data_IF_378150814924
#
_entry.id   IF_378150814924
#
_cell.length_a   1.000
_cell.length_b   1.000
_cell.length_c   1.000
_cell.angle_alpha   90.00
_cell.angle_beta   90.00
_cell.angle_gamma   90.00
#
_symmetry.space_group_name_H-M   'P 1'
#
loop_
_entity.id
_entity.type
_entity.pdbx_description
1 polymer ?
#
# COMPACT_ATOMS: atom_id res chain seq x y z
N UNK A 1 -33.29 -32.78 12.30
CA UNK A 1 -33.60 -32.75 10.77
C UNK A 1 -34.11 -31.50 10.53
N UNK A 2 -32.83 -30.55 10.40
CA UNK A 2 -33.03 -29.54 9.03
C UNK A 2 -31.94 -29.63 8.47
N UNK A 3 -32.26 -29.60 6.80
CA UNK A 3 -31.46 -30.05 6.09
C UNK A 3 -30.17 -29.36 5.80
N UNK A 4 -29.27 -29.73 4.67
CA UNK A 4 -28.25 -29.62 4.41
C UNK A 4 -28.65 -27.77 3.59
N UNK A 5 -27.79 -26.61 4.20
CA UNK A 5 -27.74 -25.58 3.39
C UNK A 5 -26.62 -25.81 2.68
N UNK A 6 -27.12 -25.53 1.52
CA UNK A 6 -26.13 -25.62 0.10
C UNK A 6 -25.46 -24.43 -0.63
N UNK A 7 -24.42 -23.81 0.06
CA UNK A 7 -23.71 -22.85 -0.76
C UNK A 7 -23.21 -23.25 -1.84
N UNK A 8 -23.27 -22.91 -3.20
CA UNK A 8 -22.95 -23.48 -4.64
C UNK A 8 -21.61 -22.96 -4.77
N UNK A 9 -20.79 -23.57 -5.29
CA UNK A 9 -19.78 -23.26 -5.88
C UNK A 9 -20.24 -23.66 -7.40
N UNK A 10 -19.69 -23.24 -8.33
CA UNK A 10 -20.41 -23.27 -10.04
C UNK A 10 -18.79 -23.63 -10.65
N UNK A 11 -18.55 -24.78 -10.87
CA UNK A 11 -17.46 -25.03 -11.58
C UNK A 11 -17.76 -25.18 -13.33
N UNK A 12 -16.23 -25.11 -14.46
CA UNK A 12 -16.29 -24.56 -15.46
C UNK A 12 -16.91 -25.53 -16.89
N UNK A 13 -17.49 -25.46 -17.64
CA UNK A 13 -17.57 -26.39 -18.79
C UNK A 13 -16.22 -26.45 -19.85
N UNK A 14 -15.88 -27.95 -19.69
CA UNK A 14 -14.57 -28.85 -20.60
C UNK A 14 -14.72 -28.31 -22.04
N UNK A 15 -13.58 -29.15 -22.53
CA UNK A 15 -13.29 -28.58 -23.77
C UNK A 15 -13.28 -29.09 -25.44
N UNK A 16 -13.22 -27.93 -26.29
CA UNK A 16 -12.57 -28.58 -27.80
C UNK A 16 -13.58 -27.42 -29.22
N UNK A 17 -13.13 -27.09 -29.33
CA UNK A 17 -13.42 -26.88 -30.65
C UNK A 17 -12.07 -25.22 -31.07
N UNK A 18 -11.19 -25.48 -31.66
CA UNK A 18 -10.74 -24.97 -32.94
C UNK A 18 -9.92 -24.01 -33.13
N UNK A 19 -8.89 -23.61 -33.54
CA UNK A 19 -7.94 -22.54 -33.10
C UNK A 19 -8.14 -21.55 -34.13
N UNK A 20 -8.21 -20.31 -33.40
CA UNK A 20 -7.84 -18.67 -33.94
C UNK A 20 -8.04 -17.86 -32.23
N UNK A 21 -7.38 -17.07 -32.59
CA UNK A 21 -6.14 -16.12 -33.30
C UNK A 21 -5.17 -15.53 -31.91
N UNK A 22 -4.16 -15.50 -32.57
CA UNK A 22 -2.76 -14.81 -31.21
C UNK A 22 -3.94 -13.15 -31.15
N UNK A 23 -3.92 -13.29 -29.75
CA UNK A 23 -4.50 -11.51 -29.08
C UNK A 23 -3.14 -11.28 -28.32
N UNK A 24 -2.08 -10.23 -28.63
CA UNK A 24 -0.90 -9.76 -28.57
C UNK A 24 -0.57 -9.29 -27.39
N UNK A 25 0.27 -9.48 -26.45
CA UNK A 25 0.62 -9.05 -25.61
C UNK A 25 0.64 -7.80 -25.72
N UNK A 26 -0.70 -6.85 -25.34
CA UNK A 26 -1.22 -5.22 -25.63
C UNK A 26 -0.28 -4.66 -24.99
N UNK A 27 0.93 -4.84 -24.91
CA UNK A 27 2.00 -3.43 -24.68
C UNK A 27 1.12 -2.03 -24.74
N UNK A 28 0.65 -1.74 -23.09
CA UNK A 28 0.24 -0.71 -23.31
C UNK A 28 1.37 0.50 -23.53
N UNK A 29 2.14 0.80 -25.27
CA UNK A 29 2.40 1.85 -25.27
C UNK A 29 1.67 2.77 -24.28
N UNK A 30 2.41 3.48 -23.45
CA UNK A 30 2.67 4.70 -22.84
C UNK A 30 3.12 5.32 -23.60
N UNK A 31 1.64 6.24 -24.39
CA UNK A 31 1.96 7.48 -25.01
C UNK A 31 1.22 8.43 -23.99
N UNK A 32 1.95 7.95 -22.84
CA UNK A 32 2.38 9.79 -22.47
C UNK A 32 3.32 10.71 -23.22
N UNK A 33 2.10 11.14 -24.37
CA UNK A 33 1.78 12.33 -24.82
C UNK A 33 2.97 13.78 -23.55
N UNK A 34 3.69 13.66 -23.46
CA UNK A 34 5.14 14.47 -22.61
C UNK A 34 4.41 15.66 -22.47
N UNK A 35 3.48 15.50 -21.21
CA UNK A 35 2.84 16.71 -20.48
C UNK A 35 4.43 17.69 -19.99
N UNK A 36 4.59 18.61 -20.63
CA UNK A 36 5.50 19.71 -20.71
C UNK A 36 5.40 19.54 -19.09
N UNK A 37 7.24 19.83 -18.49
CA UNK A 37 7.62 19.33 -17.10
C UNK A 37 6.53 21.20 -16.73
N UNK A 38 6.03 20.97 -15.75
CA UNK A 38 4.92 22.11 -15.24
C UNK A 38 6.46 22.99 -15.08
N UNK A 39 6.18 24.37 -15.15
CA UNK A 39 7.14 25.55 -15.02
C UNK A 39 7.23 25.68 -13.72
N UNK A 40 8.38 26.62 -12.91
CA UNK A 40 8.46 26.79 -11.66
C UNK A 40 6.84 26.81 -10.69
N UNK A 41 6.36 27.88 -10.87
CA UNK A 41 5.06 27.64 -10.70
C UNK A 41 4.11 26.88 -10.59
N UNK A 42 3.87 26.22 -11.61
CA UNK A 42 3.20 24.83 -11.62
C UNK A 42 3.45 23.77 -10.73
N UNK A 43 4.83 23.64 -10.39
CA UNK A 43 5.68 23.11 -9.34
C UNK A 43 5.14 23.39 -8.20
N UNK A 44 5.04 25.06 -7.79
CA UNK A 44 4.53 25.52 -6.39
C UNK A 44 3.54 25.35 -5.93
N UNK A 45 2.39 25.61 -7.31
CA UNK A 45 1.13 25.49 -7.14
C UNK A 45 0.37 23.92 -6.77
N UNK A 46 1.33 22.75 -7.24
CA UNK A 46 0.89 21.29 -7.06
C UNK A 46 1.41 20.80 -5.49
N UNK A 47 2.91 21.68 -5.13
CA UNK A 47 3.16 21.32 -3.91
C UNK A 47 2.54 22.12 -2.96
N UNK A 48 1.98 23.13 -3.01
CA UNK A 48 0.77 24.17 -2.24
C UNK A 48 -0.56 22.83 -2.08
N UNK A 49 -1.27 22.25 -3.52
CA UNK A 49 -2.25 21.71 -3.31
C UNK A 49 -1.69 20.12 -2.27
N UNK A 50 -0.22 19.79 -2.71
CA UNK A 50 -0.42 18.41 -1.85
C UNK A 50 -0.02 18.46 0.06
N UNK A 51 0.20 19.82 -0.02
CA UNK A 51 0.16 20.18 1.25
C UNK A 51 -1.25 20.92 1.94
N UNK A 52 -2.20 21.07 1.18
CA UNK A 52 -3.33 21.26 1.90
C UNK A 52 -3.84 19.90 1.92
N UNK A 53 -4.04 19.08 0.94
CA UNK A 53 -4.68 17.87 0.99
C UNK A 53 -3.80 17.13 2.04
N UNK A 54 -2.86 16.98 2.93
CA UNK A 54 -2.12 16.55 3.77
C UNK A 54 -2.63 16.87 5.11
N UNK A 55 -3.03 18.64 5.28
CA UNK A 55 -3.36 19.41 6.34
C UNK A 55 -5.10 18.64 6.28
N UNK A 56 -5.87 18.91 5.36
CA UNK A 56 -7.07 18.42 5.42
C UNK A 56 -6.66 16.38 6.47
N UNK A 57 -6.23 15.96 5.64
CA UNK A 57 -6.04 14.54 6.42
C UNK A 57 -6.09 14.82 7.68
N UNK A 58 -5.05 15.73 8.55
CA UNK A 58 -4.56 15.72 9.40
C UNK A 58 -5.13 16.24 10.42
N UNK A 59 -6.19 17.09 10.05
CA UNK A 59 -7.31 17.70 10.99
C UNK A 59 -8.44 17.62 10.64
N UNK A 60 -8.67 15.38 10.59
CA UNK A 60 -9.94 14.86 10.46
C UNK A 60 -9.45 13.65 11.24
N UNK A 61 -10.31 12.85 11.06
CA UNK A 61 -10.20 11.11 11.42
C UNK A 61 -9.34 10.43 10.78
N UNK A 62 -9.15 10.78 9.59
CA UNK A 62 -8.58 10.01 8.29
C UNK A 62 -7.07 10.21 9.06
N UNK A 63 -6.52 10.99 9.63
CA UNK A 63 -5.17 11.08 10.30
C UNK A 63 -4.63 10.03 10.95
N UNK A 64 -5.92 8.96 11.71
CA UNK A 64 -5.77 7.93 12.92
C UNK A 64 -5.78 6.25 12.07
N UNK A 65 -6.54 6.98 10.66
CA UNK A 65 -6.36 5.53 9.84
C UNK A 65 -5.80 5.31 8.37
N UNK A 66 -5.12 6.57 8.14
CA UNK A 66 -4.25 6.43 6.98
C UNK A 66 -2.81 6.25 7.55
N UNK A 67 -2.13 6.03 6.60
CA UNK A 67 -0.76 5.75 6.74
C UNK A 67 0.02 6.28 5.36
N UNK A 68 0.65 7.62 5.70
CA UNK A 68 1.05 7.98 4.32
C UNK A 68 2.59 7.34 4.33
N UNK A 69 3.04 6.95 2.73
CA UNK A 69 4.49 6.59 2.61
C UNK A 69 4.99 7.18 1.49
N UNK A 70 6.13 6.74 0.67
CA UNK A 70 6.37 7.23 -1.10
C UNK A 70 7.01 8.79 -0.99
N UNK A 71 6.77 9.52 -1.55
CA UNK A 71 7.64 10.65 -1.99
C UNK A 71 7.43 11.77 -1.15
N UNK A 72 6.20 11.63 -0.52
CA UNK A 72 5.57 12.89 0.01
C UNK A 72 6.20 13.19 1.85
N UNK A 73 6.42 12.03 2.40
CA UNK A 73 7.19 11.92 3.25
C UNK A 73 8.73 12.20 3.18
N UNK A 74 9.71 11.94 2.08
CA UNK A 74 11.02 11.51 2.17
C UNK A 74 11.74 13.33 2.75
N UNK A 75 10.45 14.71 2.72
CA UNK A 75 11.02 15.74 2.95
C UNK A 75 11.62 15.46 4.31
N UNK A 76 11.00 14.92 5.07
CA UNK A 76 10.52 14.51 6.70
C UNK A 76 12.16 13.96 6.79
N UNK A 77 12.37 13.11 5.94
CA UNK A 77 14.02 12.03 6.28
C UNK A 77 14.81 12.88 6.19
N UNK A 78 15.19 13.48 4.41
CA UNK A 78 16.21 14.22 4.25
C UNK A 78 16.53 15.01 3.85
N UNK A 79 15.45 15.88 4.35
CA UNK A 79 15.01 17.51 4.13
C UNK A 79 15.68 17.92 2.63
N UNK A 80 15.93 18.98 2.09
CA UNK A 80 16.31 19.72 1.24
C UNK A 80 16.74 19.06 -0.09
N UNK A 81 17.38 17.89 0.45
CA UNK A 81 17.95 16.83 -0.66
C UNK A 81 16.73 16.10 -1.40
N UNK A 82 15.46 15.69 -0.76
CA UNK A 82 14.35 15.45 -0.92
C UNK A 82 14.18 16.02 -2.20
N UNK A 83 13.53 15.38 -3.59
CA UNK A 83 13.41 15.81 -4.35
C UNK A 83 11.99 16.31 -4.66
N UNK A 84 10.97 16.95 -5.23
CA UNK A 84 9.40 17.33 -5.06
C UNK A 84 8.79 15.91 -5.26
N UNK A 85 7.61 16.06 -3.70
CA UNK A 85 6.71 14.69 -3.92
C UNK A 85 5.56 15.09 -5.46
N UNK A 86 5.60 14.22 -6.06
CA UNK A 86 4.70 13.91 -7.57
C UNK A 86 3.13 13.62 -6.86
N UNK A 87 2.66 12.71 -6.18
CA UNK A 87 1.54 12.19 -5.63
C UNK A 87 1.67 11.77 -3.89
N UNK A 88 0.46 11.87 -3.75
CA UNK A 88 0.34 10.76 -2.28
C UNK A 88 -0.18 9.44 -1.77
N UNK A 89 0.49 9.05 -1.44
CA UNK A 89 0.58 7.42 -1.63
C UNK A 89 -0.01 7.11 0.07
N UNK A 90 -1.16 6.67 0.10
CA UNK A 90 -1.48 6.10 1.18
C UNK A 90 -1.76 4.88 1.57
N UNK A 91 -1.38 3.94 2.62
CA UNK A 91 -1.93 2.92 3.16
C UNK A 91 -3.26 3.11 3.73
N UNK A 92 -4.00 2.17 3.76
CA UNK A 92 -5.35 2.17 4.29
C UNK A 92 -4.83 0.73 5.07
N UNK A 93 -4.76 0.51 6.13
CA UNK A 93 -4.70 -0.69 6.93
C UNK A 93 -5.49 -1.10 7.30
N UNK A 94 -5.59 -2.24 6.25
CA UNK A 94 -6.95 -3.39 6.95
C UNK A 94 -6.96 -3.70 8.06
N UNK A 95 -8.22 -4.24 8.58
CA UNK A 95 -8.32 -4.42 10.31
C UNK A 95 -7.78 -5.96 10.09
N UNK A 96 -6.97 -6.11 11.03
CA UNK A 96 -6.77 -6.58 11.25
C UNK A 96 -7.14 -8.50 11.55
N UNK A 97 -7.67 -9.03 10.43
CA UNK A 97 -8.26 -9.78 10.22
C UNK A 97 -7.50 -11.34 10.05
N UNK A 98 -7.32 -12.21 11.42
CA UNK A 98 -7.03 -13.02 11.40
C UNK A 98 -7.46 -14.38 10.89
N UNK A 99 -7.30 -14.76 9.57
CA UNK A 99 -8.16 -15.79 8.92
C UNK A 99 -8.62 -16.83 9.69
N UNK A 100 -9.67 -17.60 10.05
CA UNK A 100 -10.19 -18.49 9.95
C UNK A 100 -10.03 -19.82 9.57
N UNK A 101 -8.73 -20.87 10.26
CA UNK A 101 -8.78 -22.02 9.38
C UNK A 101 -10.30 -23.12 9.26
N UNK A 102 -10.38 -22.87 7.97
CA UNK A 102 -11.76 -23.90 7.58
C UNK A 102 -11.72 -25.27 7.66
N UNK A 103 -9.88 -25.59 7.01
CA UNK A 103 -10.06 -27.05 7.84
C UNK A 103 -9.41 -27.84 8.72
N UNK A 104 -9.55 -26.40 9.84
CA UNK A 104 -9.47 -26.51 11.53
C UNK A 104 -10.55 -27.61 12.01
N UNK A 105 -10.35 -28.58 12.55
CA UNK A 105 -11.25 -29.41 13.00
C UNK A 105 -11.98 -28.87 14.08
N UNK A 106 -11.99 -27.70 14.70
CA UNK A 106 -12.55 -27.76 15.56
C UNK A 106 -13.43 -26.06 15.61
N UNK A 107 -14.83 -25.91 15.93
CA UNK A 107 -15.77 -24.82 15.96
C UNK A 107 -15.14 -23.45 16.85
N UNK A 108 -15.11 -22.49 15.86
CA UNK A 108 -14.99 -21.36 16.23
C UNK A 108 -15.89 -20.56 16.86
N UNK A 109 -16.22 -20.23 17.80
CA UNK A 109 -17.10 -19.35 19.03
C UNK A 109 -16.18 -18.30 19.70
N UNK A 110 -17.84 -17.44 19.48
CA UNK A 110 -17.53 -15.79 19.93
C UNK A 110 -17.09 -16.10 21.75
N UNK A 111 -18.13 -17.16 21.78
CA UNK A 111 -18.38 -16.94 23.91
C UNK A 111 -18.14 -18.32 24.31
N UNK A 112 -17.03 -18.24 25.29
CA UNK A 112 -17.56 -20.19 25.88
C UNK A 112 -18.89 -20.30 26.70
N UNK A 113 -19.67 -19.21 26.72
CA UNK A 113 -20.64 -19.47 27.17
C UNK A 113 -22.25 -20.28 26.00
N UNK A 114 -21.26 -20.08 24.83
CA UNK A 114 -22.34 -20.70 23.84
C UNK A 114 -21.92 -22.11 23.85
N UNK A 115 -20.78 -22.65 24.30
CA UNK A 115 -20.67 -24.06 24.14
C UNK A 115 -21.04 -24.42 26.15
N UNK A 116 -21.25 -23.90 26.54
CA UNK A 116 -21.53 -24.43 27.87
C UNK A 116 -22.84 -25.56 28.08
N UNK A 117 -23.56 -25.37 26.60
CA UNK A 117 -24.41 -26.39 26.60
C UNK A 117 -23.98 -27.79 25.83
N UNK A 118 -22.33 -27.92 26.01
CA UNK A 118 -21.86 -29.33 25.39
C UNK A 118 -20.71 -29.01 26.41
N UNK A 119 -21.22 -30.47 27.26
CA UNK A 119 -20.20 -30.94 28.31
C UNK A 119 -18.84 -31.55 27.80
N UNK A 120 -18.70 -32.11 26.87
CA UNK A 120 -17.87 -32.64 26.29
C UNK A 120 -17.02 -31.76 25.70
N UNK A 121 -17.21 -30.89 25.46
CA UNK A 121 -15.99 -29.62 24.71
C UNK A 121 -15.64 -28.69 25.99
N UNK A 122 -16.72 -28.74 27.22
CA UNK A 122 -16.14 -27.66 28.01
C UNK A 122 -15.48 -28.56 29.35
N UNK A 123 -15.56 -29.90 29.58
CA UNK A 123 -14.94 -30.56 30.48
C UNK A 123 -13.77 -31.64 29.82
N UNK A 124 -13.65 -31.81 28.97
CA UNK A 124 -12.85 -32.05 27.51
C UNK A 124 -13.09 -33.98 27.59
N UNK A 125 -14.46 -34.19 28.17
CA UNK A 125 -14.83 -35.86 27.75
C UNK A 125 -14.89 -36.42 26.29
N UNK A 126 -14.02 -37.29 26.22
CA UNK A 126 -13.94 -38.34 24.46
C UNK A 126 -14.92 -38.41 23.85
N UNK A 127 -16.85 -38.02 24.88
CA UNK A 127 -17.88 -38.50 24.14
C UNK A 127 -18.43 -38.63 25.43
N UNK A 128 -19.75 -37.85 25.09
CA UNK A 128 -21.12 -38.01 26.27
C UNK A 128 -21.88 -39.22 26.20
N UNK A 129 -21.50 -40.49 26.28
CA UNK A 129 -22.22 -41.84 26.06
C UNK A 129 -23.86 -41.86 26.23
N UNK A 130 -24.44 -41.22 27.00
CA UNK A 130 -25.40 -40.95 27.51
C UNK A 130 -26.80 -40.33 26.62
N UNK A 131 -26.13 -39.49 25.53
CA UNK A 131 -27.08 -39.44 24.31
C UNK A 131 -26.94 -39.54 22.44
N UNK A 132 -27.23 -40.41 21.88
CA UNK A 132 -26.69 -41.08 20.80
C UNK A 132 -27.24 -40.40 19.47
N UNK A 133 -27.65 -39.38 19.77
CA UNK A 133 -28.41 -38.82 18.61
C UNK A 133 -28.26 -37.09 18.99
N UNK A 134 -27.63 -36.20 19.16
CA UNK A 134 -27.73 -34.85 18.79
C UNK A 134 -26.79 -34.41 17.26
N UNK A 135 -27.46 -33.09 16.94
CA UNK A 135 -27.05 -32.77 15.50
C UNK A 135 -25.20 -32.06 15.52
N UNK A 136 -24.77 -31.95 16.45
CA UNK A 136 -23.61 -31.28 17.28
C UNK A 136 -23.04 -32.28 18.01
N UNK A 137 -22.71 -32.96 17.37
CA UNK A 137 -21.15 -34.68 18.50
C UNK A 137 -20.01 -33.30 17.96
N UNK A 138 -19.35 -32.79 18.68
CA UNK A 138 -18.02 -32.48 19.15
C UNK A 138 -16.99 -33.49 19.31
N UNK A 139 -16.99 -34.95 19.67
CA UNK A 139 -16.01 -35.88 19.87
C UNK A 139 -14.65 -35.26 21.08
N UNK A 140 -14.97 -34.35 21.85
CA UNK A 140 -14.72 -33.47 22.94
C UNK A 140 -13.39 -32.61 22.32
N UNK A 141 -13.48 -32.47 21.15
CA UNK A 141 -12.61 -31.48 20.58
C UNK A 141 -13.66 -30.24 21.36
N UNK A 142 -12.10 -29.23 21.89
CA UNK A 142 -12.07 -27.74 22.64
C UNK A 142 -12.38 -27.11 21.80
N UNK A 143 -13.23 -25.82 21.62
CA UNK A 143 -13.86 -24.81 21.19
C UNK A 143 -12.66 -24.26 21.09
N UNK A 144 -12.31 -23.39 19.69
CA UNK A 144 -11.32 -22.36 20.09
C UNK A 144 -12.18 -20.48 20.27
N UNK A 145 -12.04 -19.57 21.20
CA UNK A 145 -12.40 -18.31 21.56
C UNK A 145 -11.28 -17.47 20.69
N UNK A 146 -12.00 -16.28 20.37
CA UNK A 146 -10.74 -15.51 20.51
C UNK A 146 -10.53 -15.06 21.65
N UNK A 147 -9.11 -14.09 21.50
CA UNK A 147 -8.58 -13.46 22.80
C UNK A 147 -9.26 -12.66 23.21
N UNK A 148 -8.93 -12.16 24.55
CA UNK A 148 -9.16 -11.65 25.74
C UNK A 148 -9.41 -9.62 24.70
N UNK A 149 -11.23 -9.41 24.34
CA UNK A 149 -11.24 -8.36 24.00
C UNK A 149 -11.80 -8.39 22.14
N UNK A 150 -11.97 -9.43 21.67
CA UNK A 150 -11.64 -9.74 20.26
C UNK A 150 -13.52 -10.54 20.05
N UNK A 151 -13.99 -10.75 18.77
CA UNK A 151 -14.75 -11.05 18.43
C UNK A 151 -14.32 -12.22 16.95
N UNK A 152 -15.30 -13.06 16.44
CA UNK A 152 -14.71 -13.53 15.28
C UNK A 152 -15.72 -12.74 14.68
N UNK A 153 -15.52 -12.18 13.21
CA UNK A 153 -15.70 -11.56 11.78
C UNK A 153 -16.26 -13.07 11.32
N UNK A 154 -17.47 -12.72 10.79
CA UNK A 154 -18.01 -14.06 9.21
C UNK A 154 -18.37 -13.44 8.26
N UNK A 155 -18.31 -11.99 8.11
CA UNK A 155 -17.84 -11.09 7.18
C UNK A 155 -17.41 -9.66 8.04
N UNK A 156 -16.78 -9.37 6.50
CA UNK A 156 -16.50 -7.56 6.86
C UNK A 156 -17.57 -7.18 6.65
N UNK A 157 -17.86 -6.38 7.58
CA UNK A 157 -18.73 -5.04 7.43
C UNK A 157 -18.77 -4.27 6.52
N UNK A 158 -19.09 -3.56 5.26
CA UNK A 158 -18.83 -3.20 4.26
C UNK A 158 -18.39 -1.49 5.14
N UNK A 159 -17.12 -1.15 4.76
CA UNK A 159 -16.38 -0.05 5.44
C UNK A 159 -17.59 1.17 4.67
N UNK A 160 -18.09 1.30 5.72
CA UNK A 160 -19.26 2.55 5.84
C UNK A 160 -18.64 3.88 4.79
N UNK A 161 -17.79 4.23 5.03
CA UNK A 161 -17.64 5.27 3.60
C UNK A 161 -15.84 4.83 3.63
N UNK A 162 -15.63 4.73 2.69
CA UNK A 162 -14.00 4.97 1.73
C UNK A 162 -13.31 6.42 2.12
N UNK A 163 -11.74 5.72 2.39
CA UNK A 163 -11.15 7.08 3.01
C UNK A 163 -10.82 8.15 1.73
N UNK A 164 -11.12 7.92 0.21
CA UNK A 164 -10.92 8.43 -0.49
C UNK A 164 -12.34 9.55 -0.57
N UNK A 165 -13.65 9.34 -0.42
CA UNK A 165 -15.05 9.76 -0.56
C UNK A 165 -14.66 10.82 0.40
N UNK A 166 -14.12 10.05 2.16
CA UNK A 166 -14.26 11.00 2.88
C UNK A 166 -13.45 12.35 2.46
N UNK A 167 -12.45 12.36 1.92
CA UNK A 167 -11.29 13.40 1.99
C UNK A 167 -12.34 13.83 0.80
N UNK A 168 -12.65 13.96 -0.34
CA UNK A 168 -13.43 14.55 -1.20
C UNK A 168 -14.44 15.46 -0.67
N UNK A 169 -15.15 14.55 0.41
CA UNK A 169 -16.06 16.07 1.29
C UNK A 169 -15.07 16.77 1.72
N UNK A 170 -14.20 16.71 2.29
CA UNK A 170 -13.13 17.22 3.29
C UNK A 170 -12.60 18.52 1.98
N UNK A 171 -12.28 18.05 0.89
CA UNK A 171 -12.19 18.88 -0.46
C UNK A 171 -13.10 19.98 -0.65
N UNK A 172 -14.48 19.60 -0.53
CA UNK A 172 -15.53 20.28 -1.12
C UNK A 172 -16.00 21.53 0.28
N UNK A 173 -16.23 20.72 1.25
CA UNK A 173 -15.96 21.97 2.44
C UNK A 173 -14.73 22.74 2.40
N UNK A 174 -13.37 22.04 2.02
CA UNK A 174 -12.12 23.68 1.88
C UNK A 174 -11.36 23.61 1.03
N UNK A 175 -12.19 23.66 -0.84
CA UNK A 175 -11.68 23.72 -1.77
C UNK A 175 -10.23 24.65 -2.24
N UNK A 176 -10.79 25.66 -1.55
CA UNK A 176 -9.80 26.58 -1.65
C UNK A 176 -8.25 26.49 -0.84
N UNK A 177 -7.20 26.09 -1.65
CA UNK A 177 -5.61 25.98 -1.27
C UNK A 177 -4.99 26.86 -0.89
N UNK A 178 -5.01 28.06 -1.33
CA UNK A 178 -4.47 29.54 -1.96
C UNK A 178 -5.48 30.31 -2.25
N UNK A 179 -4.70 32.04 -2.48
CA UNK A 179 -5.68 32.74 -3.20
C UNK A 179 -5.50 32.81 -4.59
N UNK A 180 -6.70 32.30 -5.38
CA UNK A 180 -6.44 31.84 -7.08
C UNK A 180 -5.95 30.36 -7.33
N UNK A 181 -6.20 29.38 -5.95
CA UNK A 181 -5.33 28.05 -6.59
C UNK A 181 -6.52 27.44 -5.82
N UNK A 182 -7.36 26.61 -6.60
CA UNK A 182 -9.07 26.04 -5.87
C UNK A 182 -8.22 24.43 -6.08
N UNK A 183 -9.11 23.53 -5.89
CA UNK A 183 -9.22 22.46 -5.95
C UNK A 183 -10.85 21.79 -6.56
N UNK A 184 -10.82 21.07 -7.83
CA UNK A 184 -12.13 20.65 -8.21
C UNK A 184 -12.87 19.25 -7.72
N UNK A 185 -13.53 19.45 -6.76
CA UNK A 185 -13.97 17.82 -6.17
C UNK A 185 -14.86 16.94 -7.24
N UNK A 186 -15.78 17.64 -7.89
CA UNK A 186 -16.25 17.24 -8.58
C UNK A 186 -16.20 16.82 -9.54
N UNK A 187 -14.96 17.25 -10.29
CA UNK A 187 -14.06 16.74 -11.74
C UNK A 187 -13.64 15.75 -11.04
N UNK A 188 -13.23 15.05 -9.90
CA UNK A 188 -12.59 14.18 -9.36
C UNK A 188 -12.77 12.97 -10.07
N UNK A 189 -11.68 11.83 -10.35
CA UNK A 189 -11.76 10.89 -10.75
C UNK A 189 -10.80 9.62 -10.74
N UNK A 190 -11.63 8.42 -10.40
CA UNK A 190 -10.83 7.21 -10.22
C UNK A 190 -10.72 6.49 -11.42
N UNK A 191 -8.81 6.76 -11.51
CA UNK A 191 -8.46 6.55 -12.61
C UNK A 191 -8.25 4.94 -12.90
N UNK A 192 -8.39 3.95 -11.82
CA UNK A 192 -8.90 2.65 -11.93
C UNK A 192 -8.45 1.60 -10.55
N UNK A 193 -8.92 0.46 -10.74
CA UNK A 193 -8.76 -0.45 -9.18
C UNK A 193 -6.65 -0.37 -9.47
N UNK A 194 -6.22 -0.85 -8.34
CA UNK A 194 -4.70 -1.45 -9.03
C UNK A 194 -4.13 -2.47 -7.60
N UNK A 195 -2.94 -3.08 -8.26
CA UNK A 195 -2.55 -4.20 -6.81
C UNK A 195 -0.89 -3.64 -7.17
N UNK A 196 -0.34 -3.84 -5.72
CA UNK A 196 1.12 -3.90 -5.37
C UNK A 196 1.47 -5.38 -5.76
N UNK A 197 0.52 -6.21 -4.48
CA UNK A 197 0.85 -7.50 -4.86
C UNK A 197 0.30 -8.42 -6.05
N UNK A 198 1.14 -9.06 -6.45
CA UNK A 198 0.43 -9.87 -7.59
C UNK A 198 -0.35 -11.00 -7.21
N UNK A 199 -1.38 -10.90 -6.99
CA UNK A 199 -2.58 -11.89 -7.29
C UNK A 199 -2.27 -13.35 -6.66
N UNK A 200 -2.32 -12.89 -5.71
CA UNK A 200 -2.62 -14.56 -5.06
C UNK A 200 -4.15 -14.78 -4.21
N UNK A 201 -4.45 -15.43 -5.34
CA UNK A 201 -6.28 -16.37 -4.46
C UNK A 201 -7.26 -15.49 -4.51
N UNK A 202 -7.78 -14.47 -4.91
CA UNK A 202 -9.36 -14.12 -4.25
C UNK A 202 -9.86 -13.64 -3.41
N UNK A 203 -8.95 -12.80 -2.67
CA UNK A 203 -9.43 -11.66 -1.53
C UNK A 203 -8.45 -10.71 -1.21
N UNK A 204 -7.68 -10.26 -2.73
CA UNK A 204 -7.29 -8.48 -2.41
C UNK A 204 -8.50 -7.89 -3.10
N UNK A 205 -8.63 -6.66 -1.95
CA UNK A 205 -9.64 -5.24 -3.07
C UNK A 205 -8.43 -4.25 -3.41
N UNK A 206 -8.70 -4.37 -4.76
CA UNK A 206 -7.92 -3.65 -5.46
C UNK A 206 -8.08 -2.01 -4.64
N UNK A 207 -6.44 -1.65 -4.19
CA UNK A 207 -6.20 0.01 -4.28
C UNK A 207 -6.83 1.09 -4.93
N UNK A 208 -7.29 1.86 -4.75
CA UNK A 208 -8.26 3.16 -5.29
C UNK A 208 -7.31 4.10 -5.69
N UNK A 209 -6.69 4.79 -6.91
CA UNK A 209 -6.06 6.02 -7.61
C UNK A 209 -7.57 6.88 -7.67
N UNK A 210 -7.01 8.04 -7.38
CA UNK A 210 -8.19 9.39 -7.46
C UNK A 210 -7.20 10.18 -7.96
N UNK A 211 -7.66 10.74 -9.48
CA UNK A 211 -6.89 11.85 -9.93
C UNK A 211 -7.60 13.53 -9.10
N UNK A 212 -7.59 14.24 -8.90
CA UNK A 212 -7.87 15.13 -8.46
C UNK A 212 -7.39 16.70 -9.25
N UNK A 213 -8.34 17.14 -10.08
CA UNK A 213 -8.47 18.23 -10.75
C UNK A 213 -7.43 19.68 -9.70
N UNK A 214 -7.25 20.75 -9.80
CA UNK A 214 -6.71 21.48 -9.40
C UNK A 214 -6.95 22.97 -10.50
N UNK A 215 -7.00 24.22 -10.20
CA UNK A 215 -7.27 25.28 -10.93
C UNK A 215 -6.54 26.85 -10.36
N UNK A 216 -5.79 27.59 -11.42
CA UNK A 216 -5.09 28.15 -10.64
C UNK A 216 -5.08 29.37 -11.49
N UNK A 217 -4.84 30.68 -10.91
CA UNK A 217 -5.44 31.98 -11.68
C UNK A 217 -3.88 32.14 -12.51
N UNK A 218 -4.56 32.65 -14.15
CA UNK A 218 -3.47 32.97 -15.41
C UNK A 218 -2.67 31.63 -15.47
N UNK A 219 -2.82 30.34 -14.92
CA UNK A 219 -2.21 29.23 -15.20
C UNK A 219 -2.94 28.08 -15.87
N UNK A 220 -2.38 27.08 -16.68
CA UNK A 220 -3.47 25.84 -16.95
C UNK A 220 -3.29 25.17 -15.80
N UNK A 221 -4.98 24.67 -15.91
CA UNK A 221 -5.42 23.39 -14.67
C UNK A 221 -4.07 22.37 -14.66
N UNK A 222 -3.89 21.68 -13.60
CA UNK A 222 -3.35 20.64 -13.47
C UNK A 222 -4.00 19.71 -12.62
N UNK A 223 -3.38 18.53 -12.33
CA UNK A 223 -4.45 17.33 -11.78
C UNK A 223 -3.05 16.86 -10.73
N UNK A 224 -3.76 16.51 -9.27
CA UNK A 224 -2.67 15.65 -8.37
C UNK A 224 -3.11 14.02 -8.05
N UNK A 225 -2.70 13.33 -8.19
CA UNK A 225 -3.24 12.38 -8.03
C UNK A 225 -2.62 11.47 -6.82
N UNK A 226 -3.73 10.61 -5.96
CA UNK A 226 -3.55 10.08 -4.96
C UNK A 226 -4.01 8.64 -4.83
N UNK A 227 -2.88 7.86 -4.45
CA UNK A 227 -3.21 6.53 -4.31
C UNK A 227 -3.58 5.69 -2.65
N UNK A 228 -4.59 4.76 -2.61
CA UNK A 228 -4.95 4.29 -1.67
C UNK A 228 -4.74 2.97 -1.94
N UNK A 229 -3.72 2.30 -1.15
CA UNK A 229 -3.38 0.71 -1.31
C UNK A 229 -4.05 -0.08 -0.34
N UNK A 230 -4.95 -0.54 -0.46
CA UNK A 230 -5.44 -1.85 0.33
C UNK A 230 -4.69 -3.27 0.51
N UNK A 231 -3.99 -3.70 -0.12
CA UNK A 231 -3.12 -4.86 -0.26
C UNK A 231 -1.75 -4.40 0.24
N UNK A 232 -1.52 -3.04 0.68
CA UNK A 232 0.00 -2.68 1.04
C UNK A 232 -0.03 -3.30 2.78
N UNK A 233 0.92 -4.25 3.00
CA UNK A 233 0.88 -4.93 4.18
C UNK A 233 1.85 -3.41 4.74
N UNK A 234 1.63 -3.56 6.30
CA UNK A 234 2.23 -2.67 6.68
C UNK A 234 3.41 -3.47 8.35
N UNK A 235 4.80 -4.07 7.51
CA UNK A 235 5.58 -5.18 8.53
C UNK A 235 5.99 -3.96 10.11
N UNK A 236 5.76 -2.95 10.08
CA UNK A 236 5.91 -2.47 11.60
C UNK A 236 4.79 -1.23 11.78
N UNK A 237 4.51 -1.15 13.26
CA UNK A 237 3.79 0.09 13.31
C UNK A 237 4.24 1.45 12.77
N UNK A 238 2.92 2.06 12.00
CA UNK A 238 3.55 3.95 11.64
C UNK A 238 3.82 4.44 12.92
N UNK A 239 4.55 5.36 12.24
CA UNK A 239 5.49 6.80 13.35
C UNK A 239 4.53 8.10 12.97
N UNK A 240 4.63 8.42 14.06
CA UNK A 240 4.03 9.98 13.67
C UNK A 240 5.21 10.92 13.29
N UNK A 241 5.47 11.65 11.75
CA UNK A 241 6.02 12.12 11.36
C UNK A 241 5.69 13.75 10.89
N UNK A 242 6.44 14.57 10.88
CA UNK A 242 6.41 15.85 11.00
C UNK A 242 7.23 16.26 9.73
N UNK A 243 6.09 16.48 8.62
CA UNK A 243 5.81 16.31 7.21
C UNK A 243 5.91 18.20 7.31
N UNK A 244 7.46 19.01 7.20
CA UNK A 244 7.48 20.18 6.26
C UNK A 244 6.91 20.43 4.93
N UNK A 245 6.02 21.39 5.53
CA UNK A 245 4.87 22.37 4.63
C UNK A 245 6.15 23.37 3.80
N UNK A 246 5.72 23.32 2.40
CA UNK A 246 6.60 24.81 1.04
C UNK A 246 6.20 26.04 1.85
N UNK A 247 5.06 26.58 2.30
CA UNK A 247 4.48 27.38 2.46
C UNK A 247 5.18 28.21 3.91
N UNK A 248 5.80 27.09 4.56
CA UNK A 248 6.10 27.83 5.87
C UNK A 248 5.75 27.96 7.14
N UNK A 249 4.60 27.44 6.84
CA UNK A 249 3.32 27.71 8.06
C UNK A 249 3.26 26.78 9.11
N UNK A 250 4.59 25.78 9.12
CA UNK A 250 5.07 24.72 10.37
C UNK A 250 4.69 23.49 9.62
N UNK A 251 5.17 22.36 10.24
CA UNK A 251 5.00 21.27 9.20
C UNK A 251 3.61 20.45 9.91
N UNK A 252 3.14 19.68 8.76
CA UNK A 252 2.07 18.70 8.95
C UNK A 252 2.45 17.48 9.53
N UNK A 253 1.91 17.21 10.83
CA UNK A 253 1.76 15.81 11.46
C UNK A 253 1.12 14.60 11.18
N UNK A 254 1.38 13.44 10.38
CA UNK A 254 0.66 12.59 10.20
C UNK A 254 1.40 11.24 10.47
N UNK A 255 0.82 10.02 10.86
CA UNK A 255 1.22 8.59 10.97
C UNK A 255 1.69 8.41 9.10
N UNK A 256 2.93 7.71 9.20
CA UNK A 256 3.90 7.28 8.56
C UNK A 256 4.35 6.57 8.47
N UNK A 257 5.03 5.23 7.05
CA UNK A 257 5.61 4.91 7.53
C UNK A 257 7.20 5.22 7.69
N UNK A 258 7.84 4.29 8.98
CA UNK A 258 8.91 4.78 9.06
C UNK A 258 10.15 4.97 7.82
N UNK A 259 11.23 6.04 8.23
CA UNK A 259 12.20 5.66 7.72
C UNK A 259 13.54 4.68 6.92
N UNK A 260 12.92 3.87 7.95
CA UNK A 260 13.64 2.36 7.47
C UNK A 260 12.91 1.19 7.07
N UNK A 261 11.41 1.33 6.96
CA UNK A 261 10.40 0.81 6.43
C UNK A 261 10.67 1.26 4.83
N UNK A 262 10.80 2.75 4.99
CA UNK A 262 10.68 3.44 3.33
C UNK A 262 12.00 3.20 2.42
N UNK A 263 12.79 2.76 3.15
CA UNK A 263 14.16 2.06 2.41
C UNK A 263 14.14 1.31 2.03
N UNK A 264 13.61 -0.16 2.98
CA UNK A 264 13.46 -1.09 2.77
C UNK A 264 12.24 -1.56 1.15
N UNK A 265 11.36 -0.52 1.41
CA UNK A 265 10.57 -0.92 -0.03
C UNK A 265 11.03 -0.30 -0.97
N UNK A 266 11.84 0.99 -0.58
CA UNK A 266 12.52 1.43 -2.30
C UNK A 266 14.02 0.36 -2.45
N UNK A 267 14.39 -0.28 -2.03
CA UNK A 267 14.98 -2.01 -2.16
C UNK A 267 14.64 -2.86 -2.76
N UNK A 268 13.42 -3.00 -2.01
CA UNK A 268 12.19 -4.32 -2.87
C UNK A 268 12.30 -3.57 -4.55
N UNK A 269 11.37 -2.65 -4.48
CA UNK A 269 11.35 -1.97 -5.92
C UNK A 269 12.39 -2.06 -6.80
N UNK A 270 14.01 -1.49 -6.48
CA UNK A 270 14.97 -1.57 -7.13
C UNK A 270 15.12 -2.94 -7.88
N UNK A 271 14.78 -4.01 -6.65
CA UNK A 271 14.66 -5.47 -7.11
C UNK A 271 14.24 -5.92 -7.72
N UNK A 272 12.45 -5.80 -7.98
CA UNK A 272 11.36 -6.68 -7.98
C UNK A 272 11.53 -5.77 -9.61
N UNK A 273 11.18 -4.38 -9.59
CA UNK A 273 11.54 -4.06 -11.06
C UNK A 273 12.60 -4.11 -12.17
N UNK A 274 13.61 -4.44 -11.33
CA UNK A 274 14.65 -5.17 -12.24
C UNK A 274 14.61 -6.49 -12.72
N UNK A 275 13.76 -7.24 -12.49
CA UNK A 275 13.76 -8.67 -12.42
C UNK A 275 12.60 -8.40 -13.27
N UNK A 276 11.35 -8.03 -13.00
CA UNK A 276 10.70 -8.38 -13.73
C UNK A 276 10.12 -7.81 -14.81
N UNK A 277 10.60 -6.35 -15.03
CA UNK A 277 10.68 -5.11 -16.34
C UNK A 277 12.11 -4.97 -16.78
N UNK A 278 13.00 -5.78 -16.39
CA UNK A 278 14.55 -5.76 -16.83
C UNK A 278 14.56 -3.97 -16.58
N UNK A 279 14.60 -3.11 -15.90
CA UNK A 279 15.27 -1.93 -15.27
C UNK A 279 14.64 -1.66 -13.92
N UNK A 280 15.36 -0.77 -13.51
CA UNK A 280 14.92 -0.13 -12.35
C UNK A 280 14.81 1.53 -12.45
N UNK A 281 14.10 2.06 -12.00
CA UNK A 281 13.33 3.37 -12.07
C UNK A 281 14.84 4.26 -10.95
N UNK A 282 15.12 5.29 -11.46
CA UNK A 282 16.36 6.16 -11.39
C UNK A 282 15.68 6.91 -10.27
N UNK A 283 14.28 7.57 -9.99
CA UNK A 283 13.62 8.11 -8.52
C UNK A 283 14.01 7.07 -7.44
N UNK A 284 13.72 5.99 -7.66
CA UNK A 284 13.85 4.56 -6.29
C UNK A 284 15.74 4.52 -5.96
N UNK A 285 16.74 4.47 -7.36
CA UNK A 285 17.67 4.67 -6.70
C UNK A 285 18.17 5.92 -5.86
N UNK A 286 17.65 6.87 -6.56
CA UNK A 286 17.73 8.38 -5.47
C UNK A 286 17.40 8.33 -4.45
N UNK A 287 15.93 7.79 -3.98
CA UNK A 287 15.57 7.75 -2.38
C UNK A 287 15.55 7.27 -2.18
N UNK A 288 16.60 5.76 -2.24
CA UNK A 288 16.92 4.34 -1.70
C UNK A 288 18.52 5.03 -1.11
N UNK A 289 19.56 5.69 -1.84
CA UNK A 289 20.55 6.23 -1.30
C UNK A 289 20.68 7.35 -0.48
N UNK A 290 19.46 8.65 -0.40
CA UNK A 290 19.31 9.45 0.36
C UNK A 290 18.72 8.67 1.78
N UNK A 291 18.40 7.85 1.76
CA UNK A 291 17.42 7.22 2.70
C UNK A 291 18.77 6.42 3.84
N UNK A 292 19.17 5.61 3.13
CA UNK A 292 20.09 5.09 3.43
C UNK A 292 21.11 5.90 3.37
N UNK A 293 21.93 6.71 3.37
CA UNK A 293 23.29 7.93 3.56
C UNK A 293 22.71 8.48 4.77
N UNK A 294 21.78 9.09 5.24
CA UNK A 294 20.89 9.65 6.43
C UNK A 294 20.72 9.16 7.67
N UNK A 295 20.57 7.57 7.41
CA UNK A 295 20.37 6.35 8.43
C UNK A 295 21.66 6.08 8.89
N UNK A 296 21.21 5.93 10.64
CA UNK A 296 22.06 5.75 11.40
C UNK A 296 22.41 4.12 11.11
N UNK A 297 22.07 3.41 10.70
CA UNK A 297 22.60 1.40 10.56
C UNK A 297 21.47 1.42 9.29
N UNK A 298 21.88 0.87 8.63
CA UNK A 298 21.00 -0.10 7.20
C UNK A 298 20.16 -0.83 8.02
N UNK A 299 18.93 -1.09 7.23
CA UNK A 299 17.67 -1.40 7.98
C UNK A 299 17.75 -3.18 8.06
N UNK A 300 17.29 -3.44 9.39
CA UNK A 300 17.42 -4.97 10.36
C UNK A 300 17.05 -5.65 9.38
N UNK A 301 17.67 -6.94 9.10
CA UNK A 301 17.97 -7.99 7.95
C UNK A 301 16.27 -8.51 8.29
N UNK A 302 15.84 -8.46 9.41
CA UNK A 302 14.20 -9.07 9.75
C UNK A 302 13.03 -8.67 8.85
N UNK A 303 13.54 -7.56 9.34
CA UNK A 303 12.44 -6.09 8.25
C UNK A 303 12.29 -6.49 6.41
N UNK A 304 13.54 -6.52 6.39
CA UNK A 304 14.31 -6.88 4.89
C UNK A 304 13.69 -7.92 4.42
N UNK A 305 14.04 -8.98 5.27
CA UNK A 305 13.10 -10.50 5.37
C UNK A 305 11.79 -10.43 4.88
N UNK A 306 10.93 -9.66 5.67
CA UNK A 306 9.73 -8.97 5.96
C UNK A 306 9.38 -8.77 5.05
N UNK A 307 9.98 -7.81 4.18
CA UNK A 307 9.27 -7.15 3.17
C UNK A 307 9.86 -7.62 1.81
N UNK A 308 10.44 -8.33 1.42
CA UNK A 308 10.72 -9.48 0.45
C UNK A 308 9.83 -10.74 0.31
N UNK A 309 9.61 -11.28 0.91
CA UNK A 309 8.62 -11.80 1.17
C UNK A 309 7.07 -11.67 0.13
N UNK A 310 7.25 -10.61 0.45
CA UNK A 310 5.86 -10.39 -1.03
C UNK A 310 6.27 -9.54 -2.10
N UNK A 311 7.54 -10.09 -2.32
CA UNK A 311 7.81 -9.72 -3.89
C UNK A 311 6.96 -10.10 -4.98
N UNK A 312 5.93 -9.16 -5.47
CA UNK A 312 5.19 -9.36 -6.59
C UNK A 312 5.99 -10.59 -7.65
N UNK A 313 5.27 -11.95 -7.64
CA UNK A 313 5.45 -12.59 -9.08
C UNK A 313 6.69 -13.50 -8.63
N UNK A 314 7.64 -13.78 -7.22
CA UNK A 314 8.52 -14.55 -6.84
C UNK A 314 7.93 -15.00 -5.56
N UNK A 315 7.79 -16.84 -5.46
CA UNK A 315 7.39 -17.44 -4.13
C UNK A 315 9.25 -17.40 -3.71
N UNK A 316 8.92 -17.01 -2.62
CA UNK A 316 10.76 -17.58 -1.96
C UNK A 316 11.81 -17.47 -1.92
N UNK A 317 12.41 -17.07 -2.56
CA UNK A 317 13.86 -16.96 -2.61
C UNK A 317 14.15 -15.69 -1.62
N UNK A 318 14.11 -16.12 -0.53
CA UNK A 318 14.37 -14.93 0.98
C UNK A 318 15.54 -14.56 1.27
N UNK A 319 16.33 -14.00 0.21
CA UNK A 319 17.66 -13.42 -0.06
C UNK A 319 17.63 -11.87 0.27
N UNK A 320 19.06 -11.15 0.99
CA UNK A 320 18.82 -10.09 0.48
C UNK A 320 19.51 -9.36 -0.46
N UNK A 321 18.63 -8.03 -0.62
CA UNK A 321 19.02 -7.20 -1.87
C UNK A 321 20.17 -7.59 -2.83
N UNK A 322 20.11 -8.13 -4.14
CA UNK A 322 20.91 -7.93 -4.82
C UNK A 322 21.33 -6.63 -5.69
N UNK A 323 21.85 -5.88 -4.81
CA UNK A 323 21.92 -4.25 -5.78
C UNK A 323 23.15 -4.71 -6.51
N UNK A 324 24.01 -5.72 -6.99
CA UNK A 324 24.65 -6.41 -8.40
C UNK A 324 23.75 -6.25 -9.42
N UNK A 325 22.32 -6.92 -9.11
CA UNK A 325 21.56 -7.57 -10.32
C UNK A 325 20.51 -5.96 -10.75
N UNK A 326 20.90 -5.12 -10.06
CA UNK A 326 20.12 -3.57 -10.40
C UNK A 326 19.89 -3.40 -11.67
N UNK A 327 19.43 -2.99 -12.58
CA UNK A 327 19.40 -2.67 -13.79
C UNK A 327 19.39 -1.27 -14.19
N UNK A 328 19.93 -0.37 -14.07
CA UNK A 328 19.37 1.04 -14.49
C UNK A 328 19.76 1.48 -15.82
N UNK A 329 18.93 1.52 -16.57
CA UNK A 329 19.35 2.42 -18.12
C UNK A 329 20.01 3.65 -17.82
N UNK A 330 21.03 4.15 -18.31
CA UNK A 330 21.42 5.46 -18.79
C UNK A 330 20.85 6.27 -18.90
N UNK A 331 19.91 6.34 -20.10
CA UNK A 331 19.10 7.08 -20.40
C UNK A 331 17.67 7.18 -19.39
N UNK A 332 17.25 6.68 -18.68
CA UNK A 332 16.31 6.43 -17.31
C UNK A 332 17.45 7.73 -16.31
N UNK A 333 18.70 7.17 -16.30
CA UNK A 333 18.64 8.54 -15.53
C UNK A 333 19.39 9.88 -15.75
N UNK A 334 19.64 10.20 -16.92
CA UNK A 334 19.77 10.90 -17.67
C UNK A 334 18.63 11.85 -18.19
N UNK A 335 17.42 11.18 -17.98
CA UNK A 335 15.66 12.02 -17.88
C UNK A 335 15.32 12.18 -16.62
N UNK A 336 15.94 11.55 -15.55
CA UNK A 336 15.48 11.98 -14.07
C UNK A 336 16.82 13.24 -13.92
N UNK A 337 17.86 12.92 -14.37
CA UNK A 337 18.94 14.54 -13.96
C UNK A 337 18.84 15.69 -14.71
N UNK A 338 17.88 15.41 -16.14
CA UNK A 338 17.89 16.54 -16.61
C UNK A 338 15.89 17.18 -15.66
N UNK A 339 14.87 16.55 -14.69
CA UNK A 339 14.31 16.89 -14.31
C UNK A 339 14.83 17.04 -12.55
N UNK A 340 15.96 16.97 -12.15
CA UNK A 340 16.58 17.38 -11.06
C UNK A 340 18.23 17.83 -11.38
N UNK A 341 18.02 19.34 -11.66
CA UNK A 341 19.67 19.44 -11.96
C UNK A 341 20.27 19.86 -10.45
N UNK A 342 19.95 19.37 -9.53
CA UNK A 342 21.15 19.26 -8.49
C UNK A 342 21.86 17.91 -8.59
N UNK A 343 20.93 16.85 -9.27
CA UNK A 343 21.49 15.47 -8.98
C UNK A 343 22.81 15.17 -9.84
N UNK A 344 23.53 14.96 -8.98
CA UNK A 344 25.11 15.24 -9.83
C UNK A 344 25.87 13.54 -9.52
N UNK A 345 26.50 13.78 -11.11
CA UNK A 345 27.27 12.01 -11.08
C UNK A 345 26.25 10.81 -12.13
N UNK A 346 27.01 9.76 -12.17
CA UNK A 346 26.41 8.49 -12.95
C UNK A 346 25.32 7.79 -12.32
N UNK A 347 24.65 6.90 -12.70
CA UNK A 347 23.81 5.45 -11.84
C UNK A 347 24.44 5.07 -11.16
N UNK A 348 25.70 3.94 -11.88
CA UNK A 348 27.35 3.58 -10.93
C UNK A 348 27.84 4.40 -9.91
N UNK A 349 27.90 5.75 -9.41
CA UNK A 349 28.35 5.83 -8.29
C UNK A 349 27.24 6.42 -7.47
N UNK A 350 26.03 6.22 -8.00
CA UNK A 350 24.79 6.60 -6.99
C UNK A 350 24.40 4.97 -6.35
N UNK A 351 24.73 3.64 -7.52
CA UNK A 351 24.66 2.64 -6.78
C UNK A 351 25.88 1.96 -5.84
N UNK A 352 27.17 2.84 -6.17
CA UNK A 352 28.15 2.57 -5.41
C UNK A 352 28.31 3.33 -4.19
N UNK A 353 27.54 4.63 -3.95
CA UNK A 353 27.17 5.13 -2.44
C UNK A 353 25.79 4.02 -1.90
N UNK A 354 25.07 3.59 -2.75
CA UNK A 354 24.16 2.85 -1.96
C UNK A 354 24.60 1.46 -1.37
N UNK A 355 25.65 1.04 -1.72
CA UNK A 355 26.21 -0.07 -1.00
C UNK A 355 27.40 0.16 -0.04
N UNK A 356 28.18 1.04 -0.23
CA UNK A 356 28.50 1.49 0.81
C UNK A 356 27.63 2.32 2.11
N UNK A 357 26.32 2.78 2.05
CA UNK A 357 25.59 3.16 2.93
C UNK A 357 25.01 2.00 3.50
N UNK A 358 24.70 0.65 3.04
CA UNK A 358 24.12 -0.47 3.45
C UNK A 358 25.35 -1.25 4.41
N UNK A 359 26.55 -1.31 3.89
CA UNK A 359 28.24 -1.84 4.45
C UNK A 359 28.25 -1.50 5.88
N UNK A 360 27.69 0.05 6.56
CA UNK A 360 28.03 0.46 7.51
C UNK A 360 27.71 -0.35 9.04
#
# INVERSE_FOLDING_TARGET
>A
MLGPRTVTARQPPRPGAGPAAGKELVVHDDGSAVRALPDARGRDARRAVLDHLLGLVADSPLSETLVLRGSAVMPAWVGDAAREPADLDWIVPGPWLLPVDTEHPYPYVDEVAAVQQWPEAADGAGRYEIWTFEEFDTRGARPVVPPEGLHWITEAEPETHAPHETLLDLVRERPTVAPGLVLDPDAAREDGTWTYAAALAGYDAPGVRLALPWQADGHPPGEVRLDFARDEWLPEPPVWTAIPRADGSGPTVLRTASRELSLAWKLLWLHADSAAAGRARAKDLHDAVLLAETAAAPPAPDLLRRVFRREPGRPAAGGAPRLDAVLLPAADWAQFRASHPRVRGSAEEWLARLRRALER
#
